data_IF_282291700073
#
_entry.id   IF_282291700073
#
_cell.length_a   1.000
_cell.length_b   1.000
_cell.length_c   1.000
_cell.angle_alpha   90.00
_cell.angle_beta   90.00
_cell.angle_gamma   90.00
#
_symmetry.space_group_name_H-M   'P 1'
#
loop_
_entity.id
_entity.type
_entity.pdbx_description
1 polymer ?
#
# COMPACT_ATOMS: atom_id res chain seq x y z
N UNK A 1 -16.77 14.77 7.34
CA UNK A 1 -17.05 14.89 6.12
C UNK A 1 -15.21 15.35 5.40
N UNK A 2 -15.13 14.61 4.49
CA UNK A 2 -14.22 14.19 3.62
C UNK A 2 -14.57 14.96 2.99
N UNK A 3 -13.43 16.33 2.61
CA UNK A 3 -13.13 17.16 1.83
C UNK A 3 -12.95 16.79 0.79
N UNK A 4 -14.21 16.61 0.02
CA UNK A 4 -13.98 16.64 -1.69
C UNK A 4 -12.67 17.62 -2.45
N UNK A 5 -11.35 16.92 -2.26
CA UNK A 5 -10.23 17.58 -2.81
C UNK A 5 -10.11 17.27 -4.27
N UNK A 6 -9.48 18.18 -5.63
CA UNK A 6 -10.60 18.29 -6.78
C UNK A 6 -9.29 16.21 -7.76
N UNK A 7 -10.31 15.97 -8.22
CA UNK A 7 -9.79 14.39 -8.52
C UNK A 7 -8.10 14.57 -8.78
N UNK A 8 -7.41 13.40 -8.87
CA UNK A 8 -5.83 13.80 -9.72
C UNK A 8 -6.22 13.84 -10.79
N UNK A 9 -5.12 14.83 -11.68
CA UNK A 9 -5.17 14.62 -12.94
C UNK A 9 -4.09 13.30 -13.64
N UNK A 10 -4.30 12.62 -14.66
CA UNK A 10 -3.37 11.95 -15.30
C UNK A 10 -2.17 12.53 -15.47
N UNK A 11 -0.99 11.63 -15.09
CA UNK A 11 0.30 12.00 -15.15
C UNK A 11 1.00 12.93 -16.63
N UNK A 12 1.70 13.63 -17.12
CA UNK A 12 1.91 13.68 -18.47
C UNK A 12 3.00 12.75 -19.06
N UNK A 13 3.21 11.95 -17.80
CA UNK A 13 4.40 10.91 -18.43
C UNK A 13 4.11 9.71 -17.71
N UNK A 14 2.55 9.49 -17.90
CA UNK A 14 1.87 8.15 -17.31
C UNK A 14 2.40 7.16 -18.11
N UNK A 15 2.99 5.83 -17.34
CA UNK A 15 3.51 4.82 -18.07
C UNK A 15 1.92 3.70 -18.03
N UNK A 16 1.12 3.84 -17.28
CA UNK A 16 -0.37 3.37 -17.68
C UNK A 16 -1.19 4.00 -18.91
N UNK A 17 -1.61 2.61 -19.24
CA UNK A 17 -3.22 3.38 -20.45
C UNK A 17 -4.10 3.99 -19.82
N UNK A 18 -4.70 4.80 -20.23
CA UNK A 18 -5.81 5.95 -19.63
C UNK A 18 -6.85 5.27 -18.86
N UNK A 19 -7.03 4.26 -19.29
CA UNK A 19 -8.56 3.43 -18.66
C UNK A 19 -8.05 2.26 -17.40
N UNK A 20 -6.88 1.98 -17.71
CA UNK A 20 -6.05 1.16 -16.25
C UNK A 20 -5.79 2.32 -15.02
N UNK A 21 -5.16 3.19 -15.85
CA UNK A 21 -5.05 4.55 -14.94
C UNK A 21 -6.21 5.15 -14.14
N UNK A 22 -7.21 5.48 -14.85
CA UNK A 22 -8.45 6.11 -14.38
C UNK A 22 -9.12 4.94 -13.44
N UNK A 23 -9.47 3.44 -13.52
CA UNK A 23 -9.55 2.52 -12.59
C UNK A 23 -8.88 2.54 -11.59
N UNK A 24 -7.43 2.32 -11.67
CA UNK A 24 -6.58 2.74 -10.24
C UNK A 24 -6.28 3.32 -9.23
N UNK A 25 -6.60 4.83 -9.78
CA UNK A 25 -6.85 6.17 -9.20
C UNK A 25 -8.22 5.70 -7.99
N UNK A 26 -8.76 5.00 -8.79
CA UNK A 26 -10.41 5.13 -7.71
C UNK A 26 -9.87 3.89 -6.75
N UNK A 27 -8.46 3.21 -6.59
CA UNK A 27 -8.44 1.74 -6.01
C UNK A 27 -7.81 2.57 -4.00
N UNK A 28 -8.04 1.66 -3.49
CA UNK A 28 -6.75 2.22 -2.19
C UNK A 28 -5.71 1.39 -2.64
N UNK A 29 -4.79 2.18 -1.95
CA UNK A 29 -3.30 1.44 -2.47
C UNK A 29 -1.92 1.52 -0.99
N UNK A 30 -1.74 0.85 -0.30
CA UNK A 30 -0.63 0.88 0.73
C UNK A 30 0.41 1.59 0.12
N UNK A 31 1.09 3.29 0.47
CA UNK A 31 1.97 3.82 0.10
C UNK A 31 3.45 3.58 1.39
N UNK A 32 3.18 3.33 2.60
CA UNK A 32 3.86 3.39 3.50
C UNK A 32 3.67 2.36 4.66
N UNK A 33 4.81 2.04 5.24
CA UNK A 33 4.60 1.81 6.78
C UNK A 33 4.68 2.35 7.38
N UNK A 34 3.66 3.01 8.72
CA UNK A 34 3.11 3.30 9.44
C UNK A 34 4.84 3.93 10.03
N UNK A 35 5.52 3.03 10.61
CA UNK A 35 6.99 3.55 10.78
C UNK A 35 7.94 3.75 10.49
N UNK A 36 7.42 3.91 9.41
CA UNK A 36 8.66 4.39 8.18
C UNK A 36 8.28 6.48 8.41
N UNK A 37 7.14 6.72 8.33
CA UNK A 37 7.00 8.47 8.73
C UNK A 37 7.23 8.65 10.07
N UNK A 38 8.15 9.38 10.18
CA UNK A 38 8.80 9.98 11.64
C UNK A 38 8.42 11.73 11.18
N UNK A 39 9.34 12.55 11.93
CA UNK A 39 8.74 13.76 11.76
C UNK A 39 9.28 14.16 10.13
N UNK A 40 10.35 13.67 9.50
CA UNK A 40 10.90 13.58 8.18
C UNK A 40 10.02 13.61 7.10
N UNK A 41 9.34 14.23 5.90
CA UNK A 41 8.09 13.88 4.96
C UNK A 41 8.96 12.79 4.44
N UNK A 42 7.96 12.07 4.08
CA UNK A 42 8.34 10.97 2.96
C UNK A 42 8.20 11.05 1.49
N UNK A 43 8.71 10.74 0.64
CA UNK A 43 8.40 10.74 -0.81
C UNK A 43 8.18 9.48 -0.98
N UNK A 44 6.86 9.19 -1.83
CA UNK A 44 6.59 8.17 -2.74
C UNK A 44 5.94 8.27 -4.19
N UNK A 45 5.76 6.89 -4.82
CA UNK A 45 4.86 7.16 -6.25
C UNK A 45 4.16 6.48 -6.05
N UNK A 46 2.86 6.78 -6.15
CA UNK A 46 1.59 5.99 -6.52
C UNK A 46 1.04 6.51 -8.25
N UNK A 47 1.11 5.35 -8.48
CA UNK A 47 0.70 5.55 -10.15
C UNK A 47 1.16 6.89 -11.13
N UNK A 48 2.36 6.98 -11.13
CA UNK A 48 3.17 8.16 -12.03
C UNK A 48 2.70 9.45 -10.82
N UNK A 49 1.94 9.35 -10.00
CA UNK A 49 1.88 10.59 -9.43
C UNK A 49 2.97 10.70 -8.25
N UNK A 50 3.86 11.86 -7.97
CA UNK A 50 4.88 11.95 -7.11
C UNK A 50 3.91 12.48 -5.53
N UNK A 51 3.96 11.65 -4.60
CA UNK A 51 2.97 12.12 -3.19
C UNK A 51 4.30 12.24 -2.55
N UNK A 52 4.06 13.07 -1.29
CA UNK A 52 4.73 13.72 -0.30
C UNK A 52 3.47 12.99 1.12
N UNK A 53 4.23 12.39 2.09
CA UNK A 53 3.67 12.32 3.22
C UNK A 53 4.67 12.93 4.35
N UNK A 54 3.58 13.29 5.60
CA UNK A 54 4.47 13.89 6.32
C UNK A 54 3.07 14.41 7.69
N UNK A 55 3.18 14.55 8.94
CA UNK A 55 2.62 14.93 9.92
C UNK A 55 2.53 16.19 10.46
N UNK A 56 1.25 16.28 10.48
CA UNK A 56 0.62 17.89 11.04
C UNK A 56 -0.39 17.30 12.32
N UNK A 57 -0.07 17.72 13.78
CA UNK A 57 -0.66 17.85 14.72
C UNK A 57 -1.19 16.43 14.78
N UNK A 58 -0.62 15.54 14.67
CA UNK A 58 -1.17 13.88 15.17
C UNK A 58 -1.81 13.12 13.61
N UNK A 59 -1.89 13.56 13.01
CA UNK A 59 -2.81 13.49 11.58
C UNK A 59 -1.72 13.36 10.36
N UNK A 60 -2.08 11.98 9.80
CA UNK A 60 -1.04 12.01 8.26
C UNK A 60 -1.65 12.89 7.17
N UNK A 61 -0.80 13.39 6.29
CA UNK A 61 -1.13 14.03 5.40
C UNK A 61 -0.73 13.64 4.70
N UNK A 62 -1.45 13.24 2.84
CA UNK A 62 -0.74 12.72 2.12
C UNK A 62 -1.02 13.82 1.15
N UNK A 63 0.14 14.37 0.29
CA UNK A 63 -0.12 15.70 -0.47
C UNK A 63 0.78 15.34 -1.84
N UNK A 64 0.31 16.14 -3.47
CA UNK A 64 1.22 16.23 -3.85
C UNK A 64 2.62 16.49 -3.68
N UNK A 65 3.56 15.79 -4.13
CA UNK A 65 4.66 16.39 -3.42
C UNK A 65 5.75 17.47 -4.59
N UNK A 66 4.72 18.67 -4.53
CA UNK A 66 5.29 19.64 -5.22
C UNK A 66 4.85 20.84 -4.37
N UNK A 67 5.99 21.78 -4.35
CA UNK A 67 5.73 23.30 -3.23
C UNK A 67 4.70 24.34 -4.40
N UNK A 68 3.77 24.43 -4.47
CA UNK A 68 2.61 25.47 -5.22
C UNK A 68 3.68 26.86 -5.79
N UNK A 69 4.65 27.17 -4.82
CA UNK A 69 5.56 28.31 -5.05
C UNK A 69 6.49 28.50 -6.53
N UNK A 70 7.13 26.93 -6.55
CA UNK A 70 8.27 27.04 -7.56
C UNK A 70 8.12 25.43 -7.95
N UNK A 71 7.29 24.33 -7.41
CA UNK A 71 7.58 23.19 -8.25
C UNK A 71 8.85 22.07 -7.29
N UNK A 72 9.32 22.78 -6.37
CA UNK A 72 10.07 21.65 -5.60
C UNK A 72 9.66 20.61 -4.84
N UNK A 73 10.11 19.79 -5.14
CA UNK A 73 9.73 18.44 -4.10
C UNK A 73 9.51 18.88 -2.69
N UNK A 74 8.53 18.43 -1.82
CA UNK A 74 8.12 18.75 -0.39
C UNK A 74 8.87 17.47 0.14
N UNK A 75 9.54 16.60 -0.27
CA UNK A 75 9.86 15.13 0.63
C UNK A 75 11.55 15.83 0.51
N UNK A 76 12.03 16.78 -0.26
CA UNK A 76 13.41 16.96 0.04
C UNK A 76 13.08 18.59 1.41
N UNK A 77 12.15 18.42 1.73
CA UNK A 77 11.73 19.75 2.93
C UNK A 77 12.60 19.07 4.28
N UNK A 78 11.89 20.00 5.39
CA UNK A 78 11.74 19.36 6.79
C UNK A 78 9.98 19.30 7.63
N UNK A 79 10.41 18.14 8.19
CA UNK A 79 9.05 18.29 9.03
C UNK A 79 9.23 18.49 10.64
N UNK A 80 8.52 18.89 11.50
CA UNK A 80 8.15 19.14 12.72
C UNK A 80 7.46 18.52 13.77
N UNK A 81 6.36 17.64 12.83
CA UNK A 81 5.26 16.97 13.25
C UNK A 81 4.09 17.50 13.20
N UNK A 82 4.33 19.29 13.00
CA UNK A 82 2.96 19.81 12.91
C UNK A 82 3.12 20.35 11.81
N UNK A 83 3.99 20.84 10.89
CA UNK A 83 4.17 21.33 9.70
C UNK A 83 5.46 20.59 8.99
N UNK A 84 5.06 20.79 7.22
CA UNK A 84 6.25 20.41 6.90
C UNK A 84 7.04 22.23 6.04
N UNK A 85 7.92 21.83 5.84
CA UNK A 85 8.59 23.04 5.40
C UNK A 85 9.49 22.65 3.70
N UNK A 86 9.10 23.63 3.03
CA UNK A 86 9.68 23.43 1.67
C UNK A 86 11.48 23.99 1.67
N UNK A 87 12.37 22.94 0.80
CA UNK A 87 13.70 23.61 1.27
C UNK A 87 14.08 24.50 0.79
N UNK A 88 13.09 25.40 -0.04
CA UNK A 88 13.89 26.42 -1.34
C UNK A 88 13.37 27.68 -0.07
N UNK A 89 12.30 28.21 -0.16
CA UNK A 89 11.73 29.60 0.49
C UNK A 89 11.14 29.52 1.54
N UNK A 90 11.01 28.33 2.65
CA UNK A 90 10.45 27.64 3.78
C UNK A 90 9.08 27.58 3.99
N UNK A 91 8.20 27.79 2.70
CA UNK A 91 6.58 27.66 2.96
C UNK A 91 6.39 26.85 3.78
N UNK A 92 5.41 26.78 5.12
CA UNK A 92 5.03 25.79 5.62
C UNK A 92 3.85 25.42 5.38
N UNK A 93 3.40 23.93 5.32
CA UNK A 93 2.10 23.39 5.02
C UNK A 93 2.05 22.96 6.15
N UNK A 94 0.74 23.11 7.00
CA UNK A 94 0.02 21.80 7.79
C UNK A 94 -0.91 21.26 7.85
N UNK A 95 -1.99 20.84 8.68
CA UNK A 95 -3.17 19.68 8.17
C UNK A 95 -3.70 20.28 7.26
N UNK A 96 -4.29 19.24 6.11
CA UNK A 96 -5.34 19.60 4.93
C UNK A 96 -4.20 20.63 4.37
N UNK A 97 -3.15 20.16 4.04
CA UNK A 97 -2.16 20.78 3.10
C UNK A 97 -2.20 22.28 3.59
N UNK A 98 -2.57 22.93 4.16
CA UNK A 98 -3.08 24.32 4.52
C UNK A 98 -2.02 25.02 4.53
N UNK A 99 -1.54 25.93 3.38
CA UNK A 99 0.08 27.28 3.91
C UNK A 99 -0.24 27.94 4.79
N UNK A 100 0.26 27.66 6.09
CA UNK A 100 0.28 28.53 7.46
C UNK A 100 1.25 28.87 7.49
N UNK A 101 2.26 29.28 6.73
CA UNK A 101 3.54 30.24 6.93
C UNK A 101 4.27 30.67 5.54
N UNK A 102 4.56 31.68 4.88
CA UNK A 102 5.40 32.48 3.94
C UNK A 102 6.28 33.49 4.29
N UNK A 103 7.53 32.44 4.46
CA UNK A 103 8.39 33.78 5.51
C UNK A 103 9.34 35.18 5.10
N UNK A 104 8.91 35.30 3.93
CA UNK A 104 9.20 36.69 3.14
C UNK A 104 8.06 37.51 3.26
N UNK A 105 6.76 37.11 3.49
CA UNK A 105 5.94 37.88 3.86
C UNK A 105 4.84 37.24 5.13
N UNK A 106 5.29 37.61 6.48
CA UNK A 106 4.76 37.34 7.58
C UNK A 106 3.79 37.74 7.90
N UNK A 107 3.09 38.97 7.75
CA UNK A 107 2.02 39.53 8.06
C UNK A 107 0.84 39.77 7.30
N UNK A 108 1.18 38.95 5.65
CA UNK A 108 0.05 39.04 4.64
C UNK A 108 -0.53 38.03 4.31
N UNK A 109 -1.82 38.25 4.23
CA UNK A 109 -3.21 37.27 4.01
C UNK A 109 -2.42 36.10 3.03
N UNK A 110 -2.41 34.71 3.51
CA UNK A 110 -2.31 32.99 2.72
C UNK A 110 -3.32 33.32 1.85
N UNK A 111 -3.12 33.22 0.17
CA UNK A 111 -4.30 32.88 -0.73
C UNK A 111 -4.40 31.26 -0.92
N UNK A 112 -5.61 31.28 -0.68
CA UNK A 112 -5.82 29.11 -0.73
C UNK A 112 -5.43 28.83 -1.94
N UNK A 113 -4.56 29.20 -3.00
CA UNK A 113 -4.24 28.95 -3.96
C UNK A 113 -2.93 28.36 -3.98
N UNK A 114 -2.18 28.65 -2.69
CA UNK A 114 -1.19 27.90 -2.01
C UNK A 114 -0.91 27.04 -1.16
N UNK A 115 -2.32 26.69 -0.64
CA UNK A 115 -2.44 25.03 -0.61
C UNK A 115 -2.36 23.85 -1.52
N UNK A 116 -1.93 22.86 -0.61
CA UNK A 116 -1.55 21.77 -1.24
C UNK A 116 -2.57 21.02 -1.69
N UNK A 117 -2.76 19.96 -3.15
CA UNK A 117 -3.72 19.17 -2.88
C UNK A 117 -3.35 18.01 -1.85
N UNK A 118 -4.64 17.43 -1.36
CA UNK A 118 -4.12 16.18 -0.80
C UNK A 118 -5.14 15.26 -1.57
N UNK A 119 -4.93 14.04 -0.43
CA UNK A 119 -5.21 12.62 -0.56
C UNK A 119 -5.92 12.16 0.55
N UNK A 120 -7.11 10.94 0.38
CA UNK A 120 -7.45 10.35 1.79
C UNK A 120 -6.23 9.69 2.20
N UNK A 121 -5.46 10.12 3.47
CA UNK A 121 -5.41 9.41 4.14
C UNK A 121 -5.56 7.78 5.21
N UNK A 122 -5.44 7.04 5.61
CA UNK A 122 -6.15 5.81 6.76
C UNK A 122 -4.72 5.47 7.23
N UNK A 123 -4.92 4.97 7.94
CA UNK A 123 -3.78 3.90 8.85
C UNK A 123 -4.83 2.90 9.23
N UNK A 124 -4.09 1.69 8.60
CA UNK A 124 -4.43 0.60 8.82
C UNK A 124 -3.89 -0.67 8.30
N UNK A 125 -3.55 -1.56 9.25
CA UNK A 125 -2.66 -3.28 9.01
C UNK A 125 -1.30 -2.07 9.32
N UNK A 126 -1.03 -1.54 10.31
CA UNK A 126 0.35 -0.97 10.24
C UNK A 126 0.77 -0.40 9.07
N UNK A 127 -0.11 0.01 8.01
CA UNK A 127 0.21 0.81 6.97
C UNK A 127 -0.41 1.94 6.48
N UNK A 128 -0.27 2.80 5.63
CA UNK A 128 -0.83 4.12 5.14
C UNK A 128 -1.26 3.97 4.04
N UNK A 129 -2.31 4.26 4.07
CA UNK A 129 -3.47 3.75 2.25
C UNK A 129 -3.79 5.19 2.09
N UNK A 130 -3.61 4.91 0.50
CA UNK A 130 -4.21 6.41 -0.19
C UNK A 130 -4.73 6.02 -1.44
N UNK A 131 -5.72 6.84 -1.96
CA UNK A 131 -6.61 6.69 -2.90
C UNK A 131 -7.04 8.18 -3.98
N UNK A 132 -6.43 7.80 -5.11
CA UNK A 132 -6.25 9.57 -5.84
C UNK A 132 -7.76 9.93 -6.53
N UNK A 133 -8.71 9.35 -6.53
CA UNK A 133 -9.54 10.02 -6.82
C UNK A 133 -10.71 9.08 -6.63
N UNK A 134 -10.84 8.68 -4.90
CA UNK A 134 -11.92 8.45 -4.53
C UNK A 134 -13.28 8.53 -4.66
N UNK A 135 -13.83 7.69 -4.80
CA UNK A 135 -15.56 7.57 -5.37
C UNK A 135 -16.37 7.20 -4.52
N UNK A 136 -15.26 6.19 -3.14
CA UNK A 136 -16.48 5.82 -1.95
C UNK A 136 -16.65 4.18 -2.26
N UNK A 137 -16.37 3.90 -3.74
CA UNK A 137 -17.12 2.73 -4.13
C UNK A 137 -15.93 1.77 -3.71
N UNK A 138 -14.63 1.68 -3.83
CA UNK A 138 -13.45 0.95 -3.19
C UNK A 138 -13.28 0.98 -2.00
N UNK A 139 -13.19 -0.17 -1.60
CA UNK A 139 -12.34 0.01 0.12
C UNK A 139 -11.31 -0.66 0.50
N UNK A 140 -10.46 -0.33 1.23
CA UNK A 140 -9.22 -1.10 1.73
C UNK A 140 -9.57 -2.84 2.25
N UNK A 141 -9.44 -3.67 1.56
CA UNK A 141 -9.49 -4.99 1.71
C UNK A 141 -9.63 -5.12 3.21
N UNK A 142 -10.04 -6.28 3.55
CA UNK A 142 -9.81 -7.01 5.03
C UNK A 142 -8.97 -8.18 5.54
N UNK A 143 -8.02 -7.66 6.28
CA UNK A 143 -7.09 -8.53 6.58
C UNK A 143 -7.78 -9.21 7.77
N UNK A 144 -7.99 -10.85 7.24
CA UNK A 144 -8.68 -11.69 8.55
C UNK A 144 -7.49 -11.64 10.01
N UNK A 145 -8.54 -11.87 10.65
CA UNK A 145 -7.57 -11.96 12.00
C UNK A 145 -6.96 -11.07 12.94
N UNK A 146 -6.42 -9.85 11.84
CA UNK A 146 -5.39 -8.60 12.16
C UNK A 146 -6.00 -7.91 13.62
N UNK A 147 -7.02 -7.87 13.88
CA UNK A 147 -7.46 -7.54 15.26
C UNK A 147 -7.78 -8.31 16.48
N UNK A 148 -7.34 -9.89 16.14
CA UNK A 148 -7.43 -10.85 17.08
C UNK A 148 -6.51 -10.70 18.03
N UNK A 149 -6.62 -11.11 19.09
CA UNK A 149 -5.19 -11.25 20.51
C UNK A 149 -4.40 -12.41 20.18
N UNK A 150 -5.13 -13.45 19.62
CA UNK A 150 -4.46 -14.69 19.69
C UNK A 150 -3.60 -14.68 18.31
N UNK A 151 -3.34 -13.41 17.42
CA UNK A 151 -2.38 -13.16 16.26
C UNK A 151 -1.76 -12.30 16.35
N UNK A 152 0.02 -13.37 15.98
CA UNK A 152 0.63 -11.80 16.29
C UNK A 152 0.93 -11.44 14.89
N UNK A 153 0.94 -9.53 14.53
CA UNK A 153 1.05 -9.02 13.85
C UNK A 153 2.48 -8.60 13.38
N UNK A 154 3.21 -8.98 11.97
CA UNK A 154 4.14 -8.72 11.49
C UNK A 154 4.50 -7.92 9.91
N UNK A 155 4.74 -6.86 10.04
CA UNK A 155 4.61 -5.83 9.01
C UNK A 155 6.22 -6.17 8.43
N UNK A 156 6.56 -7.01 7.01
CA UNK A 156 7.69 -6.96 6.31
C UNK A 156 8.31 -5.72 6.02
N UNK A 157 9.30 -5.12 5.62
CA UNK A 157 9.58 -4.09 4.93
C UNK A 157 9.55 -4.45 3.51
N UNK A 158 9.77 -3.23 2.73
CA UNK A 158 9.38 -2.87 1.17
C UNK A 158 10.28 -3.99 0.30
N UNK A 159 9.97 -4.54 -0.62
CA UNK A 159 10.77 -4.94 -1.37
C UNK A 159 10.81 -4.27 -3.04
N UNK A 160 11.58 -3.80 -3.08
CA UNK A 160 11.18 -3.29 -4.64
C UNK A 160 11.62 -4.10 -5.95
N UNK A 161 10.49 -4.25 -6.77
CA UNK A 161 10.39 -5.30 -8.10
C UNK A 161 9.78 -4.72 -8.82
N UNK A 162 11.09 -4.95 -9.94
CA UNK A 162 11.23 -3.87 -11.44
C UNK A 162 10.07 -4.83 -11.72
N UNK A 163 8.89 -4.52 -12.10
CA UNK A 163 7.60 -5.55 -12.22
C UNK A 163 6.23 -4.94 -12.46
N UNK A 164 5.70 -4.81 -13.22
CA UNK A 164 4.02 -4.75 -12.89
C UNK A 164 3.28 -5.63 -11.92
N UNK A 165 2.78 -5.02 -11.40
CA UNK A 165 1.99 -5.71 -9.97
C UNK A 165 1.34 -6.47 -9.94
N UNK A 166 0.73 -6.69 -11.00
CA UNK A 166 -0.05 -8.03 -11.26
C UNK A 166 0.55 -9.20 -11.63
N UNK A 167 1.87 -9.12 -12.28
CA UNK A 167 2.53 -10.40 -11.93
C UNK A 167 3.29 -10.67 -10.77
N UNK A 168 3.30 -10.08 -9.88
CA UNK A 168 3.81 -10.44 -8.49
C UNK A 168 2.54 -11.22 -8.04
N UNK A 169 0.96 -10.72 -7.98
CA UNK A 169 0.28 -10.75 -7.87
C UNK A 169 -0.12 -12.80 -8.33
N UNK A 170 0.20 -12.61 -9.62
CA UNK A 170 0.23 -13.62 -10.37
C UNK A 170 1.31 -14.81 -9.34
N UNK A 171 2.02 -14.56 -9.65
CA UNK A 171 3.46 -15.50 -9.20
C UNK A 171 3.06 -15.39 -7.55
N UNK A 172 2.18 -14.53 -6.81
CA UNK A 172 2.12 -14.90 -5.45
C UNK A 172 0.86 -16.31 -5.34
N UNK A 173 -0.57 -16.18 -6.67
CA UNK A 173 -0.70 -17.14 -6.70
C UNK A 173 -0.93 -18.31 -7.20
N UNK A 174 0.89 -18.45 -8.20
CA UNK A 174 0.99 -19.71 -8.64
C UNK A 174 1.52 -20.93 -7.62
N UNK A 175 0.51 -21.99 -7.47
CA UNK A 175 1.13 -22.98 -6.97
C UNK A 175 1.83 -24.13 -7.49
N UNK A 176 2.06 -23.64 -8.60
CA UNK A 176 2.75 -25.29 -9.31
C UNK A 176 3.98 -24.85 -9.35
N UNK A 177 4.99 -23.82 -8.66
CA UNK A 177 6.36 -23.18 -8.85
C UNK A 177 6.46 -23.81 -7.45
N UNK A 178 5.83 -24.02 -6.25
CA UNK A 178 5.61 -24.67 -4.99
C UNK A 178 6.90 -25.66 -4.42
N UNK A 179 6.85 -27.02 -5.69
CA UNK A 179 7.71 -28.20 -5.26
C UNK A 179 9.06 -27.57 -5.94
N UNK A 180 9.24 -26.98 -6.74
CA UNK A 180 10.72 -26.72 -7.40
C UNK A 180 11.65 -25.06 -6.58
N UNK A 181 10.91 -24.07 -6.12
CA UNK A 181 11.41 -23.04 -5.31
C UNK A 181 11.21 -22.96 -4.22
N UNK A 182 10.50 -23.84 -3.59
CA UNK A 182 10.14 -23.73 -2.09
C UNK A 182 10.52 -24.78 -1.28
N UNK A 183 11.26 -25.37 -1.60
CA UNK A 183 11.79 -27.05 -1.20
C UNK A 183 12.25 -26.97 0.05
N UNK A 184 12.96 -26.27 0.44
CA UNK A 184 13.71 -26.13 1.52
C UNK A 184 12.87 -25.08 2.48
N UNK A 185 11.46 -24.90 2.22
CA UNK A 185 10.49 -24.00 3.07
C UNK A 185 8.86 -24.95 3.52
N UNK A 186 8.63 -24.60 2.45
CA UNK A 186 6.45 -25.52 2.96
C UNK A 186 6.20 -26.12 1.70
N UNK A 187 7.17 -26.74 0.38
CA UNK A 187 6.83 -27.27 -0.74
C UNK A 187 7.31 -28.73 -0.16
N UNK A 188 7.00 -29.69 -0.76
CA UNK A 188 6.86 -31.24 -1.12
C UNK A 188 7.78 -31.51 -2.33
N UNK A 189 9.11 -31.59 -2.37
CA UNK A 189 9.66 -31.59 -3.85
C UNK A 189 8.82 -33.33 -4.72
N UNK A 190 9.18 -34.00 -3.43
CA UNK A 190 7.79 -35.54 -4.43
C UNK A 190 6.87 -35.23 -4.88
N UNK A 191 6.27 -34.71 -4.06
CA UNK A 191 4.72 -34.29 -4.84
C UNK A 191 4.69 -33.15 -5.53
N UNK A 192 5.06 -32.96 -6.90
CA UNK A 192 4.80 -31.48 -7.55
C UNK A 192 3.63 -31.92 -7.91
N UNK A 193 2.62 -32.81 -8.21
CA UNK A 193 0.92 -32.45 -8.79
C UNK A 193 0.43 -31.62 -8.01
N UNK A 194 -0.03 -30.64 -8.73
CA UNK A 194 -1.08 -29.62 -8.32
C UNK A 194 -2.44 -30.32 -8.51
N UNK A 195 -3.22 -30.76 -7.19
CA UNK A 195 -4.21 -31.00 -7.22
C UNK A 195 -5.40 -29.60 -8.38
N UNK A 196 -6.51 -30.72 -8.80
CA UNK A 196 -7.37 -30.24 -9.38
C UNK A 196 -8.21 -29.11 -7.89
N UNK A 197 -8.83 -27.86 -8.87
CA UNK A 197 -9.37 -26.93 -7.31
C UNK A 197 -9.97 -25.85 -8.48
N UNK A 198 -11.02 -25.38 -7.67
CA UNK A 198 -12.02 -24.25 -8.48
C UNK A 198 -12.03 -22.81 -8.38
N UNK A 199 -11.77 -21.70 -8.73
CA UNK A 199 -11.51 -20.51 -8.11
C UNK A 199 -12.71 -20.04 -8.07
N UNK A 200 -13.46 -18.92 -7.29
CA UNK A 200 -15.10 -18.45 -7.29
C UNK A 200 -14.70 -16.96 -7.32
N UNK A 201 -15.70 -16.44 -8.36
CA UNK A 201 -15.56 -15.60 -8.16
C UNK A 201 -16.18 -14.17 -7.19
N UNK A 202 -15.76 -13.39 -6.48
CA UNK A 202 -16.12 -12.73 -5.54
C UNK A 202 -16.11 -11.29 -5.61
N UNK A 203 -16.70 -10.41 -4.68
CA UNK A 203 -17.63 -9.04 -5.26
C UNK A 203 -16.59 -8.05 -5.53
N UNK A 204 -15.41 -8.28 -4.71
CA UNK A 204 -13.98 -7.51 -4.95
C UNK A 204 -12.68 -8.68 -5.67
N UNK A 205 -13.45 -9.25 -6.64
CA UNK A 205 -11.96 -10.55 -7.02
C UNK A 205 -12.36 -11.65 -6.73
N UNK A 206 -11.59 -12.56 -6.60
CA UNK A 206 -11.64 -14.10 -6.79
C UNK A 206 -10.95 -14.83 -5.60
N UNK A 207 -11.32 -16.05 -5.03
CA UNK A 207 -10.72 -16.82 -3.98
C UNK A 207 -10.88 -18.12 -4.64
N UNK A 208 -9.82 -18.90 -4.30
CA UNK A 208 -9.65 -20.11 -4.19
C UNK A 208 -8.97 -20.90 -3.07
N UNK A 209 -9.67 -22.10 -2.73
CA UNK A 209 -8.86 -23.20 -1.92
C UNK A 209 -8.26 -24.37 -2.47
N UNK A 210 -6.61 -24.61 -2.10
CA UNK A 210 -6.03 -25.38 -2.45
C UNK A 210 -5.18 -26.02 -1.47
N UNK A 211 -5.51 -27.49 -1.11
CA UNK A 211 -4.74 -28.62 -0.67
C UNK A 211 -3.80 -29.53 -1.29
N UNK A 212 -2.35 -29.56 -0.40
CA UNK A 212 -1.16 -29.78 -0.93
C UNK A 212 -0.58 -30.81 0.57
N UNK A 213 -0.01 -31.66 -0.12
CA UNK A 213 0.74 -32.04 1.33
C UNK A 213 2.23 -31.36 1.13
N UNK A 214 2.62 -31.18 2.46
CA UNK A 214 3.83 -30.45 2.79
C UNK A 214 5.27 -30.98 3.69
N UNK A 215 6.44 -30.95 3.28
CA UNK A 215 7.24 -31.48 3.58
C UNK A 215 8.07 -30.89 5.19
N UNK A 216 7.90 -29.83 5.06
CA UNK A 216 8.54 -29.11 6.44
C UNK A 216 7.51 -28.36 7.26
N UNK A 217 7.65 -28.24 8.42
CA UNK A 217 6.64 -27.81 9.39
C UNK A 217 8.04 -26.59 9.98
N UNK A 218 7.23 -25.77 10.93
CA UNK A 218 8.03 -25.04 11.38
C UNK A 218 8.91 -25.47 12.53
N UNK A 219 10.06 -25.41 13.15
CA UNK A 219 11.29 -25.93 13.78
C UNK A 219 10.32 -26.20 15.01
N UNK A 220 10.20 -27.32 15.79
CA UNK A 220 9.70 -27.57 16.74
C UNK A 220 8.22 -27.46 17.19
N UNK A 221 7.24 -27.79 15.81
CA UNK A 221 6.02 -28.51 15.88
C UNK A 221 5.94 -29.55 15.64
N UNK A 222 5.33 -30.03 16.77
CA UNK A 222 4.64 -31.22 16.88
C UNK A 222 4.91 -32.72 15.81
N UNK A 223 4.30 -32.03 14.42
CA UNK A 223 4.36 -32.76 13.05
C UNK A 223 5.21 -32.33 12.10
N UNK A 224 6.47 -31.90 12.87
CA UNK A 224 8.04 -31.76 12.06
C UNK A 224 8.22 -33.60 11.69
N UNK A 225 9.00 -33.48 10.35
CA UNK A 225 9.02 -34.70 9.71
C UNK A 225 7.53 -35.60 10.09
N UNK A 226 7.07 -35.33 10.12
CA UNK A 226 5.55 -36.47 9.35
C UNK A 226 5.27 -36.25 8.21
N UNK A 227 5.72 -37.52 7.25
CA UNK A 227 4.85 -37.39 5.76
C UNK A 227 3.37 -37.36 5.81
N UNK A 228 3.43 -36.70 4.84
CA UNK A 228 1.79 -36.68 4.39
C UNK A 228 1.03 -35.26 4.82
N UNK A 229 1.39 -34.63 5.79
CA UNK A 229 0.59 -33.76 6.36
C UNK A 229 -0.03 -32.76 4.73
N UNK A 230 -1.31 -32.47 5.32
CA UNK A 230 -1.79 -31.92 3.97
C UNK A 230 -2.22 -30.04 4.62
N UNK A 231 -2.24 -29.67 4.27
CA UNK A 231 -2.16 -27.91 4.49
C UNK A 231 -3.52 -27.59 3.33
N UNK A 232 -4.28 -26.75 3.77
CA UNK A 232 -5.74 -26.10 3.27
C UNK A 232 -5.31 -24.46 2.89
N UNK A 233 -5.09 -24.38 1.72
CA UNK A 233 -4.09 -23.14 1.66
C UNK A 233 -5.58 -21.98 0.84
N UNK A 234 -6.11 -21.18 1.84
CA UNK A 234 -7.28 -20.92 1.00
C UNK A 234 -6.68 -18.79 0.72
N UNK A 235 -6.76 -18.82 -0.92
CA UNK A 235 -5.94 -17.82 -1.42
C UNK A 235 -7.18 -16.54 -1.61
N UNK A 236 -7.46 -15.43 -1.67
CA UNK A 236 -8.50 -14.59 -1.90
C UNK A 236 -7.25 -13.29 -2.79
N UNK A 237 -7.66 -12.67 -3.87
CA UNK A 237 -6.98 -11.62 -4.51
C UNK A 237 -8.63 -10.78 -4.39
N UNK A 238 -8.19 -9.45 -4.30
CA UNK A 238 -8.59 -8.38 -3.72
C UNK A 238 -8.42 -7.01 -5.25
N UNK A 239 -9.30 -6.60 -5.52
CA UNK A 239 -8.63 -5.45 -6.99
C UNK A 239 -8.15 -4.57 -6.22
N UNK A 240 -6.99 -3.82 -6.46
CA UNK A 240 -6.57 -4.03 -7.72
C UNK A 240 -5.44 -5.09 -7.77
N UNK A 241 -4.63 -5.24 -6.14
CA UNK A 241 -3.04 -5.99 -6.26
C UNK A 241 -3.12 -6.15 -4.61
N UNK A 242 -3.91 -6.83 -4.08
CA UNK A 242 -4.11 -7.08 -2.64
C UNK A 242 -4.75 -9.05 -2.98
N UNK A 243 -2.89 -9.97 -2.54
CA UNK A 243 -3.22 -11.01 -2.48
C UNK A 243 -3.55 -11.48 -0.45
N UNK A 244 -4.11 -11.91 -0.31
CA UNK A 244 -3.93 -12.97 1.31
C UNK A 244 -4.34 -14.49 0.82
N UNK A 245 -3.18 -15.14 1.79
CA UNK A 245 -3.22 -16.50 1.91
C UNK A 245 -3.73 -16.58 3.51
N UNK A 246 -4.99 -17.60 3.83
CA UNK A 246 -4.75 -18.51 5.10
C UNK A 246 -4.14 -20.02 4.95
N UNK A 247 -3.71 -20.49 5.79
CA UNK A 247 -3.53 -21.44 5.85
C UNK A 247 -3.74 -22.38 7.69
N UNK A 248 -4.18 -23.67 6.50
CA UNK A 248 -4.93 -24.02 7.82
C UNK A 248 -4.66 -25.73 8.03
#
# INVERSE_FOLDING_TARGET
MISQTAAAPLPRNCTFEAADWDLLSRCWHPVALVRELEEKPLGVTLLDVPLVLYRAGGTIVIADDLCPHRGVPLSMGTGNGETIACAYHGFRFGNGGKCVRVPAHPDSAIPSKLNLRTYPAVERYGLIWTCLNSDGTVTIPPMPHWDEPEYQQINCPWIDIAGFAGRQVEGFIDVAHFAFVHTETFADPDNPVVPSYMPRMTKDGFEAEYRSTVSNFPVGHEDWEKPGFEWLRHFRVHVPFVATLEIH
#
